data_IF_668137716781
#
_entry.id   IF_668137716781
#
_cell.length_a   1.000
_cell.length_b   1.000
_cell.length_c   1.000
_cell.angle_alpha   90.00
_cell.angle_beta   90.00
_cell.angle_gamma   90.00
#
_symmetry.space_group_name_H-M   'P 1'
#
loop_
_entity.id
_entity.type
_entity.pdbx_description
1 polymer ?
#
# COMPACT_ATOMS: atom_id res chain seq x y z
N UNK A 1 -14.24 -14.89 -0.63
CA UNK A 1 -14.28 -16.17 -0.78
C UNK A 1 -12.58 -16.70 -1.51
N UNK A 2 -11.67 -15.81 -2.05
CA UNK A 2 -11.22 -16.08 -2.74
C UNK A 2 -9.45 -15.92 -2.01
N UNK A 3 -9.60 -14.60 -0.57
CA UNK A 3 -8.76 -15.02 0.43
C UNK A 3 -8.94 -16.18 1.09
N UNK A 4 -9.62 -16.69 1.69
CA UNK A 4 -10.12 -17.25 2.58
C UNK A 4 -9.51 -18.94 1.93
N UNK A 5 -9.49 -19.06 0.86
CA UNK A 5 -8.78 -19.97 -0.08
C UNK A 5 -7.49 -20.32 -0.11
N UNK A 6 -7.02 -19.16 -0.34
CA UNK A 6 -5.61 -18.62 -0.41
C UNK A 6 -4.86 -18.60 0.91
N UNK A 7 -5.65 -18.77 2.12
CA UNK A 7 -4.71 -18.69 3.38
C UNK A 7 -4.94 -20.33 3.47
N UNK A 8 -6.39 -21.00 3.46
CA UNK A 8 -6.47 -22.29 3.93
C UNK A 8 -5.21 -23.35 3.24
N UNK A 9 -5.00 -23.01 1.91
CA UNK A 9 -4.38 -24.05 1.27
C UNK A 9 -2.93 -23.64 1.06
N UNK A 10 -2.64 -22.52 2.44
CA UNK A 10 -1.32 -22.31 2.27
C UNK A 10 -0.43 -21.53 1.09
N UNK A 11 -1.08 -20.80 0.29
CA UNK A 11 -0.28 -20.08 -0.96
C UNK A 11 -0.33 -19.08 -0.63
N UNK A 12 -0.49 -18.36 0.29
CA UNK A 12 -0.21 -16.93 0.66
C UNK A 12 1.44 -17.03 1.60
N UNK A 13 1.35 -18.31 1.97
CA UNK A 13 2.66 -18.87 2.81
C UNK A 13 3.37 -19.39 2.07
N UNK A 14 3.47 -20.01 0.83
CA UNK A 14 4.61 -19.91 -0.35
C UNK A 14 4.93 -18.76 -0.49
N UNK A 15 3.80 -18.14 -1.14
CA UNK A 15 4.20 -16.56 -2.22
C UNK A 15 5.23 -15.85 -0.62
N UNK A 16 5.19 -16.10 0.55
CA UNK A 16 6.04 -14.66 1.18
C UNK A 16 7.24 -15.82 1.30
N UNK A 17 7.14 -17.30 1.57
CA UNK A 17 8.63 -17.68 1.55
C UNK A 17 9.63 -17.86 0.37
N UNK A 18 8.97 -17.15 -0.49
CA UNK A 18 9.80 -17.13 -2.09
C UNK A 18 9.81 -15.49 -2.09
N UNK A 19 9.16 -14.90 -1.98
CA UNK A 19 9.54 -12.92 -1.25
C UNK A 19 10.53 -13.18 -0.59
N UNK A 20 10.80 -14.21 0.65
CA UNK A 20 11.84 -13.63 1.54
C UNK A 20 13.14 -14.32 0.93
N UNK A 21 13.06 -14.91 -0.26
CA UNK A 21 14.33 -15.48 -0.75
C UNK A 21 15.27 -14.31 -1.41
N UNK A 22 14.04 -13.69 -2.70
CA UNK A 22 14.25 -12.29 -3.10
C UNK A 22 14.91 -11.09 -2.45
N UNK A 23 14.82 -10.84 -1.19
CA UNK A 23 14.63 -9.77 -1.02
C UNK A 23 15.87 -10.08 0.51
N UNK A 24 16.73 -9.06 0.47
CA UNK A 24 17.64 -9.02 0.96
C UNK A 24 17.53 -9.08 2.74
N UNK A 25 17.83 -9.76 3.87
CA UNK A 25 17.53 -9.43 4.98
C UNK A 25 17.43 -8.56 5.93
N UNK A 26 18.32 -7.54 5.27
CA UNK A 26 18.59 -6.46 5.72
C UNK A 26 17.15 -5.13 6.02
N UNK A 27 16.41 -5.62 4.21
CA UNK A 27 15.35 -4.65 3.73
C UNK A 27 14.03 -5.37 4.69
N UNK A 28 14.36 -6.86 5.28
CA UNK A 28 12.88 -7.69 5.57
C UNK A 28 12.09 -6.69 6.69
N UNK A 29 12.70 -6.06 7.70
CA UNK A 29 12.41 -5.43 8.92
C UNK A 29 11.49 -4.42 8.11
N UNK A 30 11.73 -3.82 7.21
CA UNK A 30 11.56 -2.37 6.89
C UNK A 30 10.71 -2.77 5.12
N UNK A 31 9.88 -3.87 5.05
CA UNK A 31 9.25 -4.35 4.16
C UNK A 31 8.38 -3.40 3.88
N UNK A 32 7.20 -2.94 5.17
CA UNK A 32 6.27 -2.37 5.31
C UNK A 32 5.87 -1.30 5.14
N UNK A 33 7.47 -0.21 5.42
CA UNK A 33 7.73 0.73 5.26
C UNK A 33 7.92 1.35 3.74
N UNK A 34 8.54 0.33 3.47
CA UNK A 34 8.84 0.41 1.62
C UNK A 34 7.88 0.40 0.63
N UNK A 35 6.77 -0.68 1.08
CA UNK A 35 5.79 -0.87 0.50
C UNK A 35 4.21 0.58 0.59
N UNK A 36 4.66 0.52 2.09
CA UNK A 36 3.52 2.31 2.62
C UNK A 36 3.80 3.21 1.69
N UNK A 37 5.85 3.10 1.58
CA UNK A 37 6.25 4.45 0.80
C UNK A 37 5.80 4.21 -0.85
N UNK A 38 5.67 3.27 -1.09
CA UNK A 38 5.33 2.90 -2.75
C UNK A 38 3.26 2.92 -2.52
N UNK A 39 2.98 3.08 -1.55
CA UNK A 39 1.09 2.86 -1.86
C UNK A 39 0.85 3.97 -2.84
N UNK A 40 1.25 5.18 -2.82
CA UNK A 40 0.71 5.89 -4.07
C UNK A 40 0.75 5.82 -5.64
N UNK A 41 2.14 5.14 -5.83
CA UNK A 41 2.51 4.60 -7.48
C UNK A 41 1.78 3.10 -7.05
N UNK A 42 1.52 2.68 -6.00
CA UNK A 42 0.72 1.09 -6.43
C UNK A 42 -0.52 1.53 -6.77
N UNK A 43 -1.34 2.40 -5.84
CA UNK A 43 -2.75 2.27 -6.07
C UNK A 43 -2.92 3.07 -7.22
N UNK A 44 -2.12 3.76 -7.78
CA UNK A 44 -2.23 4.21 -9.57
C UNK A 44 -2.19 2.90 -10.39
N UNK A 45 -1.70 1.55 -9.88
CA UNK A 45 -1.66 0.50 -10.70
C UNK A 45 -2.57 -0.52 -10.42
N UNK A 46 -3.31 -0.30 -9.11
CA UNK A 46 -3.74 -1.55 -8.27
C UNK A 46 -5.07 -1.19 -7.71
N UNK A 47 -6.69 -1.79 -7.91
CA UNK A 47 -7.47 -1.38 -7.21
C UNK A 47 -7.56 -1.37 -5.65
N UNK A 48 -8.19 -0.38 -5.29
CA UNK A 48 -8.90 -0.62 -3.80
C UNK A 48 -8.57 -2.18 -3.26
N UNK A 49 -9.42 -2.78 -3.81
CA UNK A 49 -9.97 -4.51 -3.42
C UNK A 49 -8.45 -5.12 -3.46
N UNK A 50 -8.27 -5.05 -5.21
CA UNK A 50 -6.66 -5.51 -5.18
C UNK A 50 -5.35 -5.36 -4.33
N UNK A 51 -5.53 -4.64 -3.05
CA UNK A 51 -4.37 -4.10 -2.36
C UNK A 51 -4.59 -4.29 -1.30
N UNK A 52 -5.67 -4.24 -0.07
CA UNK A 52 -6.44 -5.15 0.92
C UNK A 52 -6.41 -6.79 0.63
N UNK A 53 -6.66 -7.16 -0.47
CA UNK A 53 -7.03 -8.55 -0.57
C UNK A 53 -5.66 -9.40 -1.54
N UNK A 54 -4.81 -8.92 -1.98
CA UNK A 54 -3.88 -9.73 -2.61
C UNK A 54 -2.49 -8.85 -1.86
N UNK A 55 -2.16 -7.81 -2.15
CA UNK A 55 -0.97 -7.08 -1.84
C UNK A 55 -0.82 -7.52 -0.34
N UNK A 56 -1.71 -6.87 0.59
CA UNK A 56 -1.35 -6.34 2.14
C UNK A 56 -1.24 -7.79 2.78
N UNK A 57 -2.25 -8.91 2.73
CA UNK A 57 -1.94 -10.07 3.34
C UNK A 57 -0.11 -10.81 2.92
N UNK A 58 -0.06 -10.84 1.64
CA UNK A 58 1.16 -11.21 1.45
C UNK A 58 2.19 -10.49 1.95
N UNK A 59 2.32 -9.25 1.75
CA UNK A 59 3.46 -8.61 2.85
C UNK A 59 3.04 -8.66 4.34
N UNK A 60 2.33 -8.66 5.14
CA UNK A 60 1.77 -8.62 6.24
C UNK A 60 2.64 -10.16 6.22
N UNK A 61 2.17 -11.00 5.71
CA UNK A 61 2.71 -12.65 6.41
C UNK A 61 4.59 -12.94 5.97
N UNK A 62 5.05 -11.63 4.83
CA UNK A 62 6.13 -11.30 4.49
C UNK A 62 7.06 -10.93 5.79
N UNK A 63 6.93 -9.62 6.08
CA UNK A 63 7.15 -8.92 7.58
C UNK A 63 6.73 -9.60 8.80
N UNK A 64 5.70 -10.61 8.75
CA UNK A 64 5.61 -11.48 10.35
C UNK A 64 6.49 -11.74 10.51
N UNK A 65 7.39 -12.52 9.30
CA UNK A 65 8.60 -13.23 9.15
C UNK A 65 9.86 -12.76 9.64
N UNK A 66 9.95 -11.62 9.59
CA UNK A 66 10.98 -10.91 10.18
C UNK A 66 10.67 -10.03 11.67
N UNK A 67 9.72 -10.38 12.11
CA UNK A 67 8.99 -9.56 13.08
C UNK A 67 8.51 -8.68 13.69
N UNK A 68 8.23 -8.11 12.16
CA UNK A 68 7.26 -7.00 12.21
C UNK A 68 6.28 -7.23 12.86
N UNK A 69 5.12 -6.37 13.85
CA UNK A 69 4.01 -6.34 13.63
C UNK A 69 3.02 -6.26 12.86
N UNK A 70 1.66 -7.26 12.71
CA UNK A 70 0.73 -7.24 11.67
C UNK A 70 0.01 -5.49 11.75
N UNK A 71 -0.19 -5.16 12.78
CA UNK A 71 -0.61 -3.55 13.06
C UNK A 71 0.16 -2.36 12.18
N UNK A 72 1.62 -2.94 12.38
CA UNK A 72 2.18 -2.04 11.57
C UNK A 72 2.56 -1.87 10.55
N UNK A 73 2.73 -2.95 9.57
CA UNK A 73 2.02 -3.43 8.59
C UNK A 73 0.71 -2.68 8.21
N UNK A 74 -0.08 -2.93 8.33
CA UNK A 74 -1.56 -2.47 8.26
C UNK A 74 -1.37 -1.00 8.26
N UNK A 75 -1.04 -0.37 9.25
CA UNK A 75 -1.20 1.21 9.29
C UNK A 75 0.00 1.92 7.84
N UNK A 76 0.68 1.55 7.85
CA UNK A 76 1.89 1.61 6.90
C UNK A 76 1.50 1.62 5.63
N UNK A 77 0.93 0.43 5.27
CA UNK A 77 0.29 0.21 3.78
C UNK A 77 -1.07 1.17 3.75
N UNK A 78 -1.86 0.93 4.47
CA UNK A 78 -3.32 2.07 4.73
C UNK A 78 -3.42 3.46 4.41
N UNK A 79 -2.58 3.73 4.93
CA UNK A 79 -1.51 5.26 4.86
C UNK A 79 -1.63 5.85 3.12
N UNK A 80 -0.53 4.76 3.02
CA UNK A 80 -0.46 4.91 1.30
C UNK A 80 -1.56 4.52 0.32
N UNK A 81 -2.34 3.73 0.63
CA UNK A 81 -3.41 3.16 0.00
C UNK A 81 -4.22 4.56 0.20
N UNK A 82 -5.17 4.98 1.46
CA UNK A 82 -5.50 6.25 1.30
C UNK A 82 -5.30 7.28 0.64
N UNK A 83 -4.27 8.29 0.67
CA UNK A 83 -3.50 8.88 -0.03
C UNK A 83 -3.53 8.95 -1.32
N UNK A 84 -3.17 7.75 -1.62
CA UNK A 84 -3.01 7.29 -3.16
C UNK A 84 -4.81 7.18 -4.09
N UNK A 85 -5.61 7.33 -3.58
CA UNK A 85 -6.78 7.01 -4.05
C UNK A 85 -7.32 8.19 -4.59
N UNK A 86 -7.23 9.52 -4.29
CA UNK A 86 -7.07 10.90 -4.67
C UNK A 86 -6.02 11.18 -5.72
N UNK A 87 -5.13 10.13 -6.51
CA UNK A 87 -4.77 10.07 -7.84
C UNK A 87 -4.97 8.73 -8.83
N UNK A 88 -5.95 7.94 -8.06
CA UNK A 88 -6.87 6.91 -8.72
C UNK A 88 -7.38 6.95 -9.50
N UNK A 89 -6.79 6.42 -11.17
CA UNK A 89 -8.03 6.26 -11.61
C UNK A 89 -9.09 5.25 -11.74
N UNK A 90 -8.65 4.48 -10.72
CA UNK A 90 -9.86 3.87 -10.56
C UNK A 90 -10.66 3.92 -9.16
N UNK A 91 -10.51 5.57 -9.02
CA UNK A 91 -11.52 5.89 -7.90
C UNK A 91 -12.79 6.56 -8.29
N UNK A 92 -14.13 6.36 -8.58
CA UNK A 92 -15.27 6.91 -8.91
C UNK A 92 -15.35 7.77 -8.47
N UNK A 93 -14.95 8.48 -6.99
CA UNK A 93 -15.19 9.78 -6.48
C UNK A 93 -14.21 10.95 -7.23
N UNK A 94 -13.19 10.79 -7.35
CA UNK A 94 -12.29 10.92 -8.13
C UNK A 94 -13.02 11.71 -9.59
N UNK A 95 -13.36 10.62 -10.45
CA UNK A 95 -13.95 11.07 -11.35
C UNK A 95 -15.24 12.01 -11.21
N UNK A 96 -16.10 11.51 -10.37
CA UNK A 96 -17.13 12.29 -9.83
C UNK A 96 -16.56 14.18 -10.25
N UNK A 97 -15.53 13.94 -8.83
CA UNK A 97 -15.19 15.90 -8.50
C UNK A 97 -14.17 16.01 -9.56
N UNK A 98 -12.77 15.45 -10.54
CA UNK A 98 -12.84 15.90 -11.51
C UNK A 98 -13.82 16.56 -13.06
N UNK A 99 -15.11 15.38 -12.99
CA UNK A 99 -16.26 15.92 -13.73
C UNK A 99 -16.75 17.48 -13.38
N UNK A 100 -17.16 17.44 -11.50
CA UNK A 100 -17.63 18.99 -11.40
C UNK A 100 -16.66 19.89 -11.37
N UNK A 101 -15.73 19.62 -11.68
CA UNK A 101 -14.72 20.74 -12.04
C UNK A 101 -14.28 21.05 -13.19
N UNK A 102 -15.12 20.25 -14.20
CA UNK A 102 -14.66 20.55 -15.35
C UNK A 102 -13.57 20.74 -16.31
N UNK A 103 -12.78 19.45 -15.43
CA UNK A 103 -11.08 19.30 -15.68
C UNK A 103 -10.99 17.88 -16.19
N UNK A 104 -9.75 17.80 -16.76
CA UNK A 104 -9.23 16.45 -17.06
C UNK A 104 -8.91 15.94 -16.23
N UNK A 105 -8.71 14.43 -16.51
CA UNK A 105 -8.14 13.51 -14.91
C UNK A 105 -6.69 13.24 -15.50
N UNK A 106 -6.68 13.11 -16.49
CA UNK A 106 -4.88 12.82 -17.41
C UNK A 106 -3.79 14.26 -16.45
N UNK A 107 -4.42 15.47 -16.64
CA UNK A 107 -3.92 16.54 -16.49
C UNK A 107 -4.25 16.76 -15.04
N UNK A 108 -4.89 16.31 -14.48
CA UNK A 108 -5.37 16.47 -13.04
C UNK A 108 -4.00 15.27 -11.83
N UNK A 109 -3.78 14.45 -12.65
CA UNK A 109 -3.08 13.79 -12.58
C UNK A 109 -1.55 13.16 -12.59
N UNK A 110 -1.08 14.10 -13.54
CA UNK A 110 0.12 14.56 -13.52
C UNK A 110 0.42 15.54 -12.70
N UNK A 111 -0.32 16.36 -12.25
CA UNK A 111 -0.12 17.50 -11.56
C UNK A 111 -0.01 17.08 -10.19
N UNK A 112 -1.20 16.91 -9.98
CA UNK A 112 -1.49 15.99 -8.21
C UNK A 112 -0.50 15.02 -7.83
N UNK A 113 -0.05 14.19 -8.19
CA UNK A 113 1.14 12.87 -8.53
C UNK A 113 2.03 12.84 -7.43
N UNK A 114 2.86 13.91 -7.99
CA UNK A 114 3.95 14.19 -7.16
C UNK A 114 3.87 15.02 -5.80
N UNK A 115 2.49 15.94 -5.32
CA UNK A 115 1.85 16.09 -4.31
C UNK A 115 1.49 15.39 -3.13
N UNK A 116 0.72 14.93 -3.62
CA UNK A 116 0.42 13.59 -2.97
C UNK A 116 0.70 11.80 -2.39
N UNK A 117 1.08 11.94 -3.35
CA UNK A 117 2.60 11.48 -3.40
C UNK A 117 3.69 11.92 -1.97
N UNK A 118 4.01 12.68 -1.69
CA UNK A 118 5.07 13.47 -1.25
C UNK A 118 4.01 13.58 0.53
N UNK A 119 2.88 13.79 0.37
CA UNK A 119 1.94 14.16 1.10
C UNK A 119 2.34 12.57 2.15
N UNK A 120 1.49 11.24 1.58
CA UNK A 120 1.88 10.13 1.95
C UNK A 120 3.09 10.27 2.64
N UNK A 121 4.23 10.26 2.07
CA UNK A 121 5.54 10.02 2.63
C UNK A 121 5.65 10.61 4.30
N UNK A 122 5.45 12.20 4.40
CA UNK A 122 5.15 12.84 5.28
C UNK A 122 3.97 12.22 6.37
N UNK A 123 2.96 11.63 6.09
CA UNK A 123 1.92 10.98 6.67
C UNK A 123 2.46 10.02 7.55
N UNK A 124 3.01 9.10 6.38
CA UNK A 124 3.82 7.92 7.18
C UNK A 124 5.11 8.56 7.85
N UNK A 125 5.82 9.51 7.83
CA UNK A 125 7.05 9.84 8.55
C UNK A 125 6.56 9.67 9.97
N UNK A 126 5.10 10.99 10.04
CA UNK A 126 4.18 11.21 11.22
C UNK A 126 3.97 9.96 12.22
N UNK A 127 3.10 9.16 11.06
CA UNK A 127 2.93 7.43 11.75
C UNK A 127 4.25 7.02 12.59
N UNK A 128 5.70 6.94 12.07
CA UNK A 128 6.50 6.47 12.59
C UNK A 128 7.05 7.45 13.74
N UNK A 129 6.96 8.81 14.07
CA UNK A 129 7.29 9.46 14.95
C UNK A 129 6.42 9.15 16.24
N UNK A 130 4.95 8.98 15.64
CA UNK A 130 3.75 9.14 16.71
C UNK A 130 4.28 7.18 17.44
N UNK A 131 4.97 6.30 16.82
CA UNK A 131 4.55 5.12 17.46
C UNK A 131 4.07 4.17 16.99
N UNK A 132 3.00 4.73 16.07
CA UNK A 132 1.64 4.14 15.83
C UNK A 132 2.24 2.88 14.36
N UNK A 133 3.34 3.24 13.57
CA UNK A 133 4.16 2.28 12.75
C UNK A 133 5.42 1.95 13.68
N UNK A 134 5.92 0.77 13.81
CA UNK A 134 7.21 0.48 14.40
C UNK A 134 7.79 -0.34 13.05
N UNK A 135 9.53 -0.25 13.45
CA UNK A 135 10.63 -0.77 12.54
C UNK A 135 10.56 -2.26 13.31
#
# INVERSE_FOLDING_TARGET
MFLGVLNETGMLKAIATNLIKVIPAEVGPYLHIIVGLLGVPLDLLTSTDAYYFAVLPIVEQTAGQFGVPSVSTAYSMVIGNIIGTFVSPFSPALWLAIGLAEANMGTYIKYAFFWIWGFAIVMLVIAMLMGIVTI
#
